data_IF_665958163975
#
_entry.id   IF_665958163975
#
_cell.length_a   1.000
_cell.length_b   1.000
_cell.length_c   1.000
_cell.angle_alpha   90.00
_cell.angle_beta   90.00
_cell.angle_gamma   90.00
#
_symmetry.space_group_name_H-M   'P 1'
#
loop_
_entity.id
_entity.type
_entity.pdbx_description
1 polymer ?
#
# COMPACT_ATOMS: atom_id res chain seq x y z
N UNK A 1 2.36 -35.78 0.41
CA UNK A 1 0.66 -36.23 0.31
C UNK A 1 0.93 -35.24 -1.41
N UNK A 2 0.23 -36.19 -2.25
CA UNK A 2 -0.18 -35.03 -3.49
C UNK A 2 -1.39 -35.11 -3.26
N UNK A 3 -1.75 -33.98 -3.64
CA UNK A 3 -3.34 -33.31 -3.52
C UNK A 3 -4.06 -34.31 -4.09
N UNK A 4 -3.83 -34.95 -5.10
CA UNK A 4 -4.75 -36.11 -5.84
C UNK A 4 -5.35 -37.34 -4.29
N UNK A 5 -4.25 -37.93 -4.02
CA UNK A 5 -4.14 -39.16 -3.36
C UNK A 5 -5.07 -38.25 -1.90
N UNK A 6 -5.06 -37.25 -1.42
CA UNK A 6 -5.30 -36.58 -0.43
C UNK A 6 -6.89 -36.48 -0.63
N UNK A 7 -7.11 -36.42 -2.02
CA UNK A 7 -8.88 -36.14 -2.78
C UNK A 7 -9.17 -37.60 -2.60
N UNK A 8 -8.78 -38.58 -3.06
CA UNK A 8 -8.94 -39.35 -3.73
C UNK A 8 -8.76 -41.16 -2.75
N UNK A 9 -7.81 -40.93 -2.17
CA UNK A 9 -7.36 -42.20 -1.32
C UNK A 9 -6.59 -42.86 -2.14
N UNK A 10 -6.30 -43.23 -3.40
CA UNK A 10 -5.83 -43.57 -4.52
C UNK A 10 -4.24 -42.58 -4.89
N UNK A 11 -3.35 -43.92 -4.84
CA UNK A 11 -2.06 -42.99 -5.80
C UNK A 11 -2.42 -42.37 -7.25
N UNK A 12 -2.23 -41.36 -7.98
CA UNK A 12 -2.62 -40.84 -9.22
C UNK A 12 -1.92 -41.98 -10.58
N UNK A 13 -2.72 -42.19 -11.29
CA UNK A 13 -2.06 -43.03 -12.76
C UNK A 13 -1.61 -42.14 -13.33
N UNK A 14 -0.20 -42.38 -13.01
CA UNK A 14 0.73 -41.66 -13.94
C UNK A 14 1.41 -42.74 -15.07
N UNK A 15 1.33 -42.34 -16.74
CA UNK A 15 1.79 -43.23 -17.37
C UNK A 15 3.02 -44.60 -17.41
N UNK A 16 3.46 -43.98 -16.18
CA UNK A 16 4.48 -45.09 -15.60
C UNK A 16 3.86 -46.22 -15.12
N UNK A 17 2.25 -45.68 -14.46
CA UNK A 17 1.49 -47.19 -13.64
C UNK A 17 0.84 -47.63 -14.34
N UNK A 18 0.73 -48.48 -15.60
CA UNK A 18 -0.41 -48.40 -16.79
C UNK A 18 -0.38 -49.84 -16.80
N UNK A 19 0.74 -50.85 -15.99
CA UNK A 19 1.07 -52.17 -16.10
C UNK A 19 -0.09 -53.02 -15.16
N UNK A 20 -0.77 -52.49 -14.04
CA UNK A 20 -1.40 -53.77 -13.42
C UNK A 20 -2.85 -54.30 -13.69
N UNK A 21 -2.41 -55.25 -15.14
CA UNK A 21 -4.02 -55.38 -15.55
C UNK A 21 -3.40 -56.37 -17.00
N UNK A 22 -2.06 -56.98 -17.11
CA UNK A 22 -1.76 -57.63 -18.10
C UNK A 22 -0.45 -58.32 -17.83
N UNK A 23 -0.55 -59.30 -17.77
CA UNK A 23 0.12 -60.66 -17.31
C UNK A 23 1.97 -60.63 -18.46
N UNK A 24 3.03 -60.76 -17.97
CA UNK A 24 3.95 -61.00 -18.56
C UNK A 24 4.91 -59.97 -19.26
N UNK A 25 5.72 -59.52 -18.10
CA UNK A 25 7.34 -59.64 -18.73
C UNK A 25 8.72 -59.43 -17.55
N UNK A 26 8.92 -60.21 -16.91
CA UNK A 26 9.93 -59.77 -15.64
C UNK A 26 10.76 -58.90 -16.49
N UNK A 27 11.39 -58.33 -17.71
CA UNK A 27 12.22 -57.46 -18.17
C UNK A 27 11.85 -56.12 -17.86
N UNK A 28 10.67 -55.88 -17.50
CA UNK A 28 9.99 -54.07 -17.22
C UNK A 28 10.44 -53.73 -15.60
N UNK A 29 10.84 -54.42 -14.73
CA UNK A 29 11.15 -54.21 -13.16
C UNK A 29 12.44 -53.37 -13.09
N UNK A 30 13.39 -54.02 -13.87
CA UNK A 30 14.74 -53.13 -13.71
C UNK A 30 14.54 -51.68 -14.54
N UNK A 31 14.01 -51.38 -15.63
CA UNK A 31 13.91 -50.46 -16.53
C UNK A 31 12.76 -49.80 -15.29
N UNK A 32 12.14 -49.88 -14.96
CA UNK A 32 11.13 -49.01 -13.62
C UNK A 32 11.99 -48.86 -12.55
N UNK A 33 12.20 -49.22 -12.17
CA UNK A 33 13.63 -49.42 -10.85
C UNK A 33 14.63 -48.18 -11.21
N UNK A 34 14.97 -48.42 -12.51
CA UNK A 34 16.14 -47.55 -12.88
C UNK A 34 15.42 -46.00 -13.47
N UNK A 35 14.19 -45.55 -13.54
CA UNK A 35 13.41 -44.67 -13.56
C UNK A 35 13.15 -44.05 -12.74
N UNK A 36 12.55 -45.08 -11.75
CA UNK A 36 12.46 -44.34 -10.11
C UNK A 36 13.69 -43.60 -9.76
N UNK A 37 14.99 -43.96 -9.73
CA UNK A 37 16.17 -43.80 -9.23
C UNK A 37 16.41 -42.62 -9.97
N UNK A 38 16.36 -42.39 -11.47
CA UNK A 38 16.81 -41.01 -11.83
C UNK A 38 15.60 -40.10 -12.09
N UNK A 39 13.95 -40.26 -11.67
CA UNK A 39 12.91 -39.14 -11.14
C UNK A 39 13.44 -39.03 -9.59
N UNK A 40 14.04 -40.01 -8.39
CA UNK A 40 14.32 -39.42 -7.23
C UNK A 40 15.63 -38.42 -7.27
N UNK A 41 16.27 -38.33 -8.01
CA UNK A 41 17.47 -37.60 -8.62
C UNK A 41 17.13 -36.20 -9.42
N UNK A 42 15.96 -36.51 -9.86
CA UNK A 42 15.29 -35.02 -10.52
C UNK A 42 14.42 -34.45 -9.64
N UNK A 43 14.12 -34.75 -8.36
CA UNK A 43 13.08 -34.48 -7.31
C UNK A 43 14.37 -33.80 -6.69
N UNK A 44 15.55 -34.54 -6.18
CA UNK A 44 16.54 -33.88 -5.26
C UNK A 44 16.99 -32.63 -6.11
N UNK A 45 17.34 -32.71 -6.98
CA UNK A 45 18.21 -31.36 -7.85
C UNK A 45 17.29 -30.14 -7.82
N UNK A 46 15.83 -30.73 -8.19
CA UNK A 46 14.72 -29.74 -7.62
C UNK A 46 14.48 -28.48 -6.71
N UNK A 47 14.69 -29.67 -5.78
CA UNK A 47 14.70 -29.30 -4.26
C UNK A 47 15.91 -28.52 -3.62
N UNK A 48 17.50 -28.82 -4.49
CA UNK A 48 18.39 -28.12 -4.00
C UNK A 48 17.94 -26.78 -5.26
N UNK A 49 17.58 -26.58 -6.23
CA UNK A 49 17.57 -25.33 -6.70
C UNK A 49 16.55 -24.46 -6.34
N UNK A 50 14.76 -25.39 -5.60
CA UNK A 50 14.08 -24.49 -4.75
C UNK A 50 14.35 -23.51 -3.85
N UNK A 51 15.56 -24.95 -2.73
CA UNK A 51 16.17 -24.18 -1.82
C UNK A 51 17.08 -23.14 -1.80
N UNK A 52 17.72 -22.73 -3.09
CA UNK A 52 18.67 -21.91 -3.66
C UNK A 52 18.46 -20.77 -3.91
N UNK A 53 16.99 -21.13 -4.73
CA UNK A 53 16.33 -19.81 -4.97
C UNK A 53 15.51 -19.01 -3.72
N UNK A 54 15.20 -19.95 -2.88
CA UNK A 54 14.68 -19.37 -1.22
C UNK A 54 15.10 -18.76 -0.91
N UNK A 55 16.69 -19.08 -0.68
CA UNK A 55 17.70 -18.70 0.18
C UNK A 55 18.43 -17.23 -0.48
N UNK A 56 18.70 -17.23 -1.65
CA UNK A 56 18.71 -15.80 -2.56
C UNK A 56 17.63 -15.17 -2.28
N UNK A 57 16.60 -15.77 -2.30
CA UNK A 57 15.24 -14.40 -2.30
C UNK A 57 14.92 -13.59 -0.60
N UNK A 58 15.43 -14.82 0.51
CA UNK A 58 15.06 -14.37 1.84
C UNK A 58 16.45 -13.62 1.95
N UNK A 59 17.76 -13.76 1.86
CA UNK A 59 19.01 -12.94 1.80
C UNK A 59 18.77 -11.67 1.82
N UNK A 60 17.87 -10.99 0.73
CA UNK A 60 17.36 -9.67 0.32
C UNK A 60 16.22 -8.91 0.75
N UNK A 61 15.33 -10.23 1.55
CA UNK A 61 14.70 -9.28 2.56
C UNK A 61 15.44 -8.99 3.83
N UNK A 62 14.56 -7.59 4.10
CA UNK A 62 14.82 -6.86 5.52
C UNK A 62 13.81 -7.63 6.20
N UNK A 63 13.89 -8.51 7.17
CA UNK A 63 13.07 -8.38 8.26
C UNK A 63 12.29 -6.81 8.63
N UNK A 64 11.61 -6.76 8.59
CA UNK A 64 10.86 -5.34 8.94
C UNK A 64 10.06 -6.08 10.01
N UNK A 65 10.41 -5.39 11.11
CA UNK A 65 9.41 -5.59 12.42
C UNK A 65 9.75 -4.27 13.27
N UNK A 66 8.04 -4.36 13.65
CA UNK A 66 7.54 -3.19 14.57
C UNK A 66 7.04 -3.39 15.62
N UNK A 67 7.14 -2.25 16.22
CA UNK A 67 7.10 -2.95 17.92
C UNK A 67 5.02 -2.17 18.31
N UNK A 68 4.98 -2.40 19.20
CA UNK A 68 3.54 -1.74 20.20
C UNK A 68 3.69 0.18 19.74
N UNK A 69 3.08 0.76 19.33
CA UNK A 69 3.26 2.23 19.89
C UNK A 69 3.96 2.72 18.38
N UNK A 70 4.66 2.11 17.47
CA UNK A 70 5.19 2.55 16.36
C UNK A 70 4.00 3.21 14.94
N UNK A 71 4.32 4.34 14.69
CA UNK A 71 3.84 4.71 14.20
C UNK A 71 4.30 4.10 12.66
N UNK A 72 3.07 4.15 11.67
CA UNK A 72 3.55 3.45 10.41
C UNK A 72 2.51 3.92 9.26
N UNK A 73 2.65 3.92 8.29
CA UNK A 73 2.26 4.42 6.74
C UNK A 73 1.45 3.16 6.39
N UNK A 74 -0.02 3.43 5.97
CA UNK A 74 -0.65 2.37 5.26
C UNK A 74 -0.87 2.29 4.12
N UNK A 75 -0.46 1.61 3.13
CA UNK A 75 -0.70 1.52 1.56
C UNK A 75 -2.12 1.36 0.86
N UNK A 76 -2.36 2.02 -0.01
CA UNK A 76 -3.59 2.68 -0.49
C UNK A 76 -4.01 1.27 -1.96
N UNK A 77 -2.93 0.53 -2.23
CA UNK A 77 -3.42 -0.17 -3.46
C UNK A 77 -4.58 -0.71 -3.53
N UNK A 78 -4.63 -1.42 -2.51
CA UNK A 78 -5.82 -2.64 -2.21
C UNK A 78 -7.05 -2.00 -2.49
N UNK A 79 -7.28 -1.05 -1.58
CA UNK A 79 -8.48 -0.28 -1.52
C UNK A 79 -8.58 1.25 -1.97
N UNK A 80 -7.94 1.21 -3.29
CA UNK A 80 -7.84 2.16 -3.79
C UNK A 80 -9.41 3.07 -4.87
N UNK A 81 -10.49 2.14 -5.13
CA UNK A 81 -11.76 2.53 -4.82
C UNK A 81 -12.61 2.70 -3.55
N UNK A 82 -12.52 2.70 -2.60
CA UNK A 82 -13.17 3.07 -1.47
C UNK A 82 -12.25 4.34 -0.68
N UNK A 83 -11.30 4.17 -0.60
CA UNK A 83 -10.30 5.91 0.10
C UNK A 83 -10.39 6.92 -1.36
N UNK A 84 -11.54 7.21 -2.00
CA UNK A 84 -11.40 8.06 -3.26
C UNK A 84 -11.71 9.60 -2.36
N UNK A 85 -10.77 9.97 -1.85
CA UNK A 85 -10.97 11.79 -1.58
C UNK A 85 -9.58 12.21 -1.40
N UNK A 86 -9.91 13.77 -2.58
CA UNK A 86 -8.69 13.96 -2.42
C UNK A 86 -7.95 14.54 -3.98
N UNK A 87 -7.25 13.41 -4.37
CA UNK A 87 -7.06 13.88 -5.09
C UNK A 87 -6.82 12.37 -6.73
N UNK A 88 -7.38 12.62 -7.84
CA UNK A 88 -7.44 11.60 -9.00
C UNK A 88 -6.06 11.59 -9.61
N UNK A 89 -5.67 10.33 -10.17
CA UNK A 89 -4.24 10.04 -11.40
C UNK A 89 -3.21 10.00 -10.28
N UNK A 90 -2.15 10.50 -11.29
CA UNK A 90 -0.52 10.24 -11.09
C UNK A 90 -0.15 10.45 -9.68
N UNK A 91 -1.27 11.42 -9.15
CA UNK A 91 -0.69 12.38 -7.57
C UNK A 91 -1.59 11.68 -6.83
N UNK A 92 -2.32 10.70 -6.75
CA UNK A 92 -2.99 10.02 -5.59
C UNK A 92 -1.88 9.59 -5.01
N UNK A 93 -1.72 9.91 -3.36
CA UNK A 93 -0.69 9.38 -2.36
C UNK A 93 -0.80 7.76 -2.20
N UNK A 94 0.28 6.98 -2.22
CA UNK A 94 0.45 5.48 -2.62
C UNK A 94 0.48 4.78 -1.15
N UNK A 95 0.31 6.02 0.35
CA UNK A 95 0.28 5.53 1.58
C UNK A 95 -0.31 6.53 2.29
N UNK A 96 -1.41 6.51 2.81
CA UNK A 96 -2.36 6.88 4.05
C UNK A 96 -1.40 6.69 5.25
N UNK A 97 -1.06 8.22 6.04
CA UNK A 97 -1.13 8.69 7.18
C UNK A 97 -0.47 7.89 7.94
N UNK A 98 -0.05 7.81 9.00
CA UNK A 98 1.04 7.32 10.61
C UNK A 98 -0.02 6.99 11.25
N UNK A 99 -0.29 5.64 11.10
CA UNK A 99 -1.38 4.88 11.98
C UNK A 99 -0.17 4.56 13.07
N UNK A 100 -0.92 4.59 14.18
CA UNK A 100 -0.24 3.64 15.84
C UNK A 100 -0.63 1.83 15.68
N UNK A 101 0.64 0.93 15.87
CA UNK A 101 0.81 0.18 15.89
C UNK A 101 -0.36 -0.57 16.95
N UNK A 102 -2.02 -0.64 17.76
CA UNK A 102 -1.99 -1.41 19.15
C UNK A 102 -1.73 -2.67 19.06
N UNK A 103 -1.57 -3.68 18.66
CA UNK A 103 -1.30 -4.82 18.29
C UNK A 103 -0.50 -5.37 17.74
N UNK A 104 0.20 -6.33 18.07
CA UNK A 104 0.84 -7.52 16.96
C UNK A 104 -0.05 -9.03 16.84
N UNK A 105 -0.59 -9.43 16.09
CA UNK A 105 -1.42 -10.77 16.17
C UNK A 105 -0.79 -11.62 15.70
N UNK A 106 -0.28 -11.70 14.75
CA UNK A 106 0.89 -12.47 14.17
C UNK A 106 2.59 -12.44 14.22
N UNK A 107 3.44 -13.01 13.18
CA UNK A 107 4.90 -12.92 13.35
C UNK A 107 4.47 -11.50 12.27
N UNK A 108 3.87 -11.81 11.14
CA UNK A 108 3.74 -10.47 10.11
C UNK A 108 2.33 -10.28 9.93
N UNK A 109 1.54 -9.80 10.92
CA UNK A 109 0.31 -9.20 11.04
C UNK A 109 0.12 -8.18 12.22
N UNK A 110 -0.19 -7.04 12.01
CA UNK A 110 -0.26 -6.07 13.24
C UNK A 110 -2.08 -5.32 12.82
N UNK A 111 -2.06 -5.03 13.79
CA UNK A 111 -3.45 -4.20 14.28
C UNK A 111 -3.05 -2.59 14.33
N UNK A 112 -3.75 -1.91 13.79
CA UNK A 112 -3.27 -0.42 13.33
C UNK A 112 -4.74 0.33 14.40
N UNK A 113 -4.21 1.57 15.12
CA UNK A 113 -5.48 2.35 15.47
C UNK A 113 -5.98 3.01 13.80
N UNK A 114 -6.66 3.14 13.26
CA UNK A 114 -7.31 3.43 12.00
C UNK A 114 -8.27 4.24 12.65
N UNK A 115 -8.82 5.69 11.42
CA UNK A 115 -9.13 6.75 11.94
C UNK A 115 -11.22 6.22 11.66
N UNK A 116 -11.86 6.92 12.18
CA UNK A 116 -13.19 6.25 12.45
C UNK A 116 -14.00 6.53 10.40
N UNK A 117 -13.31 7.08 9.75
CA UNK A 117 -13.80 7.12 8.63
C UNK A 117 -13.30 5.54 7.78
N UNK A 118 -12.48 5.26 8.31
CA UNK A 118 -11.93 3.82 7.95
C UNK A 118 -12.75 2.39 8.29
N UNK A 119 -13.90 2.69 8.72
CA UNK A 119 -14.25 1.68 10.38
C UNK A 119 -14.87 0.38 9.20
N UNK A 120 -15.06 1.23 7.84
CA UNK A 120 -15.07 -0.15 6.93
C UNK A 120 -14.13 -1.44 6.52
N UNK A 121 -13.38 -0.92 6.83
CA UNK A 121 -12.09 -1.55 6.79
C UNK A 121 -11.36 -2.16 8.02
N UNK A 122 -11.03 -3.86 7.48
CA UNK A 122 -10.42 -4.21 8.87
C UNK A 122 -9.28 -3.76 9.20
N UNK A 123 -9.13 -3.53 10.68
CA UNK A 123 -8.01 -3.05 11.44
C UNK A 123 -6.23 -3.36 11.54
N UNK A 124 -6.52 -4.86 10.45
CA UNK A 124 -5.49 -5.59 10.69
C UNK A 124 -4.98 -5.61 9.27
N UNK A 125 -3.70 -5.47 9.11
CA UNK A 125 -2.81 -5.67 7.97
C UNK A 125 -1.42 -6.39 8.07
N UNK A 126 -0.94 -7.10 6.94
CA UNK A 126 0.16 -7.57 6.75
C UNK A 126 1.62 -6.63 6.68
N UNK A 127 2.20 -6.95 7.05
CA UNK A 127 3.32 -6.04 6.76
C UNK A 127 4.17 -5.38 5.69
N UNK A 128 3.84 -5.98 4.68
CA UNK A 128 3.85 -5.79 2.99
C UNK A 128 2.79 -4.33 2.95
N UNK A 129 1.94 -3.86 3.53
CA UNK A 129 1.50 -3.03 3.13
C UNK A 129 1.63 -2.29 4.61
N UNK A 130 2.76 -2.24 5.53
CA UNK A 130 2.86 -1.31 6.14
C UNK A 130 4.07 -0.26 5.34
N UNK A 131 4.71 0.69 6.07
CA UNK A 131 5.89 1.35 5.82
C UNK A 131 6.23 2.42 7.16
N UNK A 132 7.32 1.61 7.58
CA UNK A 132 7.72 2.47 8.86
C UNK A 132 8.09 4.20 8.52
N UNK A 133 7.19 5.05 9.67
CA UNK A 133 7.10 6.07 9.54
C UNK A 133 8.37 6.85 10.06
N UNK A 134 8.63 8.24 9.61
CA UNK A 134 10.19 8.53 9.93
C UNK A 134 9.40 9.59 10.11
N UNK A 135 9.61 10.66 11.62
CA UNK A 135 9.15 12.04 11.49
C UNK A 135 10.21 13.05 11.24
N UNK A 136 9.64 13.36 10.52
CA UNK A 136 9.54 14.43 9.65
C UNK A 136 8.80 15.77 10.01
N UNK A 137 9.61 16.90 10.40
CA UNK A 137 8.76 17.96 10.97
C UNK A 137 8.10 18.44 9.62
N UNK A 138 7.95 18.60 8.61
CA UNK A 138 7.85 18.83 7.48
C UNK A 138 6.43 18.07 7.06
N UNK A 139 6.01 16.87 7.33
CA UNK A 139 5.04 16.26 7.21
C UNK A 139 3.01 16.48 8.20
N UNK A 140 4.29 16.80 9.31
CA UNK A 140 2.96 17.23 10.28
C UNK A 140 2.38 18.54 10.04
N UNK A 141 1.51 18.21 8.97
CA UNK A 141 0.33 19.29 8.28
C UNK A 141 -0.11 19.59 9.68
N UNK A 142 -0.09 20.83 10.36
CA UNK A 142 -1.18 21.55 11.31
C UNK A 142 -2.49 21.20 10.62
N UNK A 143 -3.31 21.00 11.03
CA UNK A 143 -4.78 20.51 11.04
C UNK A 143 -5.33 21.90 11.61
N UNK A 144 -5.03 23.21 11.06
CA UNK A 144 -5.80 24.12 11.31
C UNK A 144 -7.18 24.07 11.00
N UNK A 145 -8.00 23.93 12.38
CA UNK A 145 -9.26 23.67 12.45
C UNK A 145 -9.74 24.89 11.05
N UNK A 146 -10.22 24.55 10.13
CA UNK A 146 -10.94 25.95 9.15
C UNK A 146 -12.46 25.48 10.36
N UNK A 147 -13.02 26.92 10.83
CA UNK A 147 -14.03 26.65 11.15
C UNK A 147 -15.29 27.07 9.77
N UNK A 148 -15.45 25.91 8.88
CA UNK A 148 -16.21 26.08 7.57
C UNK A 148 -17.90 26.33 8.37
N UNK A 149 -18.67 27.40 7.85
CA UNK A 149 -19.88 27.64 8.40
C UNK A 149 -20.40 26.20 7.53
N UNK A 150 -21.84 25.45 8.49
CA UNK A 150 -22.57 24.52 7.78
C UNK A 150 -22.78 24.56 6.22
N UNK A 151 -22.84 25.93 5.54
CA UNK A 151 -23.13 26.00 3.98
C UNK A 151 -21.70 25.63 3.09
N UNK A 152 -20.87 25.72 3.86
CA UNK A 152 -19.40 25.23 3.40
C UNK A 152 -18.63 26.06 2.64
N UNK A 153 -19.12 27.04 2.88
CA UNK A 153 -18.16 28.53 2.67
C UNK A 153 -17.79 29.09 3.40
N UNK A 154 -16.47 29.81 3.15
CA UNK A 154 -15.26 30.36 4.26
C UNK A 154 -14.82 31.53 4.12
N UNK A 155 -15.08 32.40 5.21
CA UNK A 155 -14.77 33.71 5.20
C UNK A 155 -13.50 34.10 4.76
N UNK A 156 -12.98 34.90 4.11
CA UNK A 156 -11.35 35.41 3.79
C UNK A 156 -11.67 36.84 3.77
N UNK A 157 -10.71 37.13 4.87
CA UNK A 157 -10.39 38.69 5.37
C UNK A 157 -9.39 38.86 5.19
N UNK A 158 -9.43 40.32 4.48
CA UNK A 158 -8.02 40.75 3.85
C UNK A 158 -7.24 41.18 4.85
N UNK A 159 -6.10 41.14 5.08
CA UNK A 159 -4.84 41.88 6.49
C UNK A 159 -4.54 42.88 5.88
N UNK A 160 -4.10 42.89 4.39
CA UNK A 160 -2.78 44.07 4.29
C UNK A 160 -2.77 44.20 2.58
N UNK A 161 -2.89 45.80 2.21
CA UNK A 161 -2.46 46.02 0.62
C UNK A 161 -0.66 45.59 0.82
N UNK A 162 -0.89 44.86 -0.29
CA UNK A 162 1.00 44.71 -0.41
C UNK A 162 1.48 45.60 -1.76
N UNK A 163 0.95 46.01 -2.60
CA UNK A 163 0.98 46.60 -3.57
C UNK A 163 -0.40 47.18 -4.38
N UNK A 164 0.20 48.69 -5.55
CA UNK A 164 -1.15 49.44 -5.62
C UNK A 164 -0.58 49.43 -6.87
N UNK A 165 -1.37 49.23 -8.32
CA UNK A 165 -0.74 49.06 -9.54
C UNK A 165 -2.52 50.25 -9.90
N UNK A 166 -1.84 51.30 -10.80
CA UNK A 166 -2.50 52.28 -11.20
C UNK A 166 -2.24 52.13 -12.81
N UNK A 167 -3.96 51.47 -13.26
CA UNK A 167 -3.20 51.77 -15.45
C UNK A 167 -3.85 52.61 -15.80
N UNK A 168 -3.40 53.80 -16.27
CA UNK A 168 -3.66 55.04 -16.87
C UNK A 168 -5.14 55.11 -17.68
N UNK A 169 -5.53 53.96 -17.89
CA UNK A 169 -6.87 53.87 -18.79
C UNK A 169 -8.20 53.83 -17.76
N UNK A 170 -8.01 54.04 -16.73
CA UNK A 170 -9.16 54.19 -15.40
C UNK A 170 -9.58 52.66 -14.63
N UNK A 171 -8.19 51.92 -14.56
CA UNK A 171 -8.64 50.34 -13.45
C UNK A 171 -7.89 50.69 -12.56
N UNK A 172 -7.76 50.69 -11.35
CA UNK A 172 -6.91 50.68 -10.09
C UNK A 172 -6.93 49.42 -9.41
N UNK A 173 -5.97 48.71 -9.56
CA UNK A 173 -5.58 46.57 -9.07
C UNK A 173 -4.81 47.17 -7.97
N UNK A 174 -4.63 46.44 -6.97
CA UNK A 174 -4.39 46.05 -5.65
C UNK A 174 -3.87 44.93 -5.18
N UNK A 175 -3.40 44.59 -4.97
CA UNK A 175 -2.09 42.86 -4.55
C UNK A 175 -2.90 42.83 -3.11
N UNK A 176 -3.93 42.11 -2.55
CA UNK A 176 -4.35 41.71 -1.23
C UNK A 176 -3.60 40.58 -0.89
N UNK A 177 -3.31 40.84 0.09
CA UNK A 177 -2.92 39.41 1.65
C UNK A 177 -3.89 39.10 2.14
N UNK A 178 -4.32 38.01 2.14
CA UNK A 178 -5.57 37.65 2.78
C UNK A 178 -5.05 36.47 4.40
N UNK A 179 -5.98 36.45 5.28
CA UNK A 179 -5.70 36.03 6.43
C UNK A 179 -4.50 34.72 6.51
N UNK A 180 -5.21 33.96 5.67
CA UNK A 180 -4.45 32.27 5.57
C UNK A 180 -3.46 32.02 4.29
N UNK A 181 -3.10 32.85 3.55
CA UNK A 181 -2.24 33.02 2.40
C UNK A 181 -0.62 33.25 2.79
N UNK A 182 -0.08 32.65 1.96
CA UNK A 182 1.34 33.55 1.98
C UNK A 182 0.87 34.34 0.98
N UNK A 183 2.38 35.12 1.12
CA UNK A 183 3.02 36.06 0.75
C UNK A 183 2.86 35.92 -0.89
N UNK A 184 3.39 34.54 -1.50
CA UNK A 184 3.55 33.99 -2.91
C UNK A 184 1.85 33.64 -3.27
N UNK A 185 1.01 33.87 -2.30
CA UNK A 185 -0.33 33.52 -2.71
C UNK A 185 -1.38 34.90 -2.90
N UNK A 186 -1.06 36.01 -2.99
CA UNK A 186 -1.46 37.65 -2.60
C UNK A 186 -2.10 37.79 -4.21
N UNK A 187 -3.36 37.63 -4.04
CA UNK A 187 -4.27 37.87 -5.47
C UNK A 187 -4.51 39.63 -5.50
N UNK A 188 -4.32 39.80 -6.82
CA UNK A 188 -5.19 41.00 -7.70
C UNK A 188 -6.11 41.27 -7.39
N UNK A 189 -6.70 42.26 -6.89
CA UNK A 189 -8.22 42.43 -6.93
C UNK A 189 -8.36 44.13 -7.10
N UNK A 190 -9.44 44.45 -8.08
CA UNK A 190 -9.97 45.75 -8.83
C UNK A 190 -10.69 46.16 -7.01
N UNK A 191 -10.15 47.90 -6.80
CA UNK A 191 -9.79 48.16 -5.68
C UNK A 191 -11.29 48.47 -4.93
N UNK A 192 -12.12 48.32 -6.66
CA UNK A 192 -13.76 48.57 -6.08
C UNK A 192 -14.49 47.39 -5.56
N UNK A 193 -14.43 46.30 -5.64
CA UNK A 193 -14.85 45.23 -4.90
C UNK A 193 -14.08 44.89 -3.69
N UNK A 194 -13.30 45.85 -2.78
CA UNK A 194 -12.80 46.01 -1.49
C UNK A 194 -13.48 46.81 -0.95
N UNK A 195 -14.42 47.06 -0.85
CA UNK A 195 -15.50 47.87 -0.11
C UNK A 195 -14.77 48.91 1.13
N UNK A 196 -14.43 49.77 0.92
CA UNK A 196 -13.71 50.43 2.16
C UNK A 196 -14.20 50.07 3.21
#
# INVERSE_FOLDING_TARGET
>A
MAPYEALYGCKCRTPLYWIELSEKKIHGVDLICETEEKVKVIWDSLKIVSNRQKSYANLKQKEIKFQVGDKVFLKVSPWKKVLQSGRKGKLSPRFIGPYEIIERIRPVAYRLALLPELHRIHNVFYVSMLRRYRSDPSHVISLTEVGIQPDMTYNEEPIKILAREIKELRNKKVKVLWQRHGIEEATWKLEDTIGK
#
